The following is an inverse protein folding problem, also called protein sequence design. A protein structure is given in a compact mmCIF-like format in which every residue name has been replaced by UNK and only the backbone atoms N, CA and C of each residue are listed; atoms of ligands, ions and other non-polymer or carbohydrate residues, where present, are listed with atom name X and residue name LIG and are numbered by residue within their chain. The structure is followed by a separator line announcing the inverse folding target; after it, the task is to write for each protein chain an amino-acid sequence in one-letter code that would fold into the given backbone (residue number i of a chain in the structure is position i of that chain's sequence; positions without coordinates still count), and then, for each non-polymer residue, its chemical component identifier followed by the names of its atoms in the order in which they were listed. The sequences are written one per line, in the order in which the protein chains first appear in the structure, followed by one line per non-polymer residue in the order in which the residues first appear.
data_IF_066519429160
#
_entry.id   IF_066519429160
#
_cell.length_a   1.000
_cell.length_b   1.000
_cell.length_c   1.000
_cell.angle_alpha   90.00
_cell.angle_beta   90.00
_cell.angle_gamma   90.00
#
_symmetry.space_group_name_H-M   'P 1'
#
loop_
_entity.id
_entity.type
_entity.pdbx_description
1 polymer ?
#
# COMPACT_ATOMS: atom_id res chain seq x y z
N UNK A 1 -9.62 -10.25 13.40
CA UNK A 1 -10.03 -9.25 14.38
C UNK A 1 -8.97 -8.94 14.71
N UNK A 2 -8.13 -8.19 15.43
CA UNK A 2 -6.90 -7.64 15.94
C UNK A 2 -6.30 -6.13 15.74
N UNK A 3 -7.59 -5.47 16.40
CA UNK A 3 -7.50 -3.93 16.53
C UNK A 3 -7.42 -3.96 18.74
N UNK A 4 -5.94 -4.16 19.06
CA UNK A 4 -6.03 -4.30 20.43
C UNK A 4 -4.68 -4.41 21.21
N UNK A 5 -4.15 -3.45 22.16
CA UNK A 5 -3.18 -3.24 22.29
C UNK A 5 -2.22 -2.17 21.14
N UNK A 6 -1.65 -1.34 21.27
CA UNK A 6 -0.34 -0.76 20.97
C UNK A 6 0.37 -1.15 19.47
N UNK A 7 -0.55 -1.55 18.53
CA UNK A 7 -0.18 -2.50 17.28
C UNK A 7 0.42 -1.53 16.44
N UNK A 8 1.24 -2.63 15.37
CA UNK A 8 1.51 -2.06 14.37
C UNK A 8 0.09 -1.15 13.59
N UNK A 9 0.41 -0.12 13.90
CA UNK A 9 -1.05 0.47 12.85
C UNK A 9 -1.07 -0.13 11.22
N UNK A 10 -0.47 -0.27 10.26
CA UNK A 10 -0.52 -0.89 9.56
C UNK A 10 -0.39 -2.30 9.06
N UNK A 11 -0.51 -3.66 10.09
CA UNK A 11 -1.06 -4.50 9.96
C UNK A 11 -2.44 -4.57 9.35
N UNK A 12 -2.52 -5.38 8.46
CA UNK A 12 -3.78 -6.14 7.98
C UNK A 12 -4.53 -4.47 7.14
N UNK A 13 -3.58 -2.94 7.32
CA UNK A 13 -4.30 -2.04 6.47
C UNK A 13 -4.48 -2.09 5.29
N UNK A 14 -3.72 -2.72 4.22
CA UNK A 14 -3.85 -2.67 3.01
C UNK A 14 -4.51 -3.56 2.92
N UNK A 15 -5.05 -5.03 2.94
CA UNK A 15 -5.77 -5.61 3.16
C UNK A 15 -7.12 -4.93 3.09
N UNK A 16 -7.49 -4.34 4.38
CA UNK A 16 -8.74 -3.85 4.57
C UNK A 16 -8.91 -2.91 3.53
N UNK A 17 -8.06 -1.44 3.51
CA UNK A 17 -8.71 -1.11 2.26
C UNK A 17 -9.07 -1.42 1.17
N UNK A 18 -7.89 -2.71 0.47
CA UNK A 18 -8.72 -3.00 -0.82
C UNK A 18 -10.20 -3.98 -0.39
N UNK A 19 -10.81 -4.83 0.53
CA UNK A 19 -11.72 -4.98 0.67
C UNK A 19 -12.74 -4.08 0.65
N UNK A 20 -12.82 -3.15 1.22
CA UNK A 20 -13.98 -1.99 1.32
C UNK A 20 -13.78 -1.22 0.00
N UNK A 21 -12.79 -0.74 -0.88
CA UNK A 21 -12.33 -0.09 -2.48
C UNK A 21 -13.26 -1.27 -3.25
N UNK A 22 -12.90 -2.44 -2.83
CA UNK A 22 -13.99 -3.74 -3.77
C UNK A 22 -15.28 -3.68 -3.27
N UNK A 23 -15.54 -3.97 -2.17
CA UNK A 23 -16.96 -4.16 -2.08
C UNK A 23 -17.45 -2.79 -2.06
N UNK A 24 -16.96 -1.66 -1.95
CA UNK A 24 -17.74 0.08 -2.70
C UNK A 24 -17.92 0.00 -4.16
N UNK A 25 -16.91 -0.70 -4.61
CA UNK A 25 -17.14 -1.12 -5.98
C UNK A 25 -17.75 -2.07 -6.88
N UNK A 26 -18.42 -3.09 -5.91
CA UNK A 26 -19.63 -4.00 -6.59
C UNK A 26 -18.97 -5.39 -6.78
N UNK A 27 -17.69 -5.11 -6.53
CA UNK A 27 -16.93 -6.10 -7.47
C UNK A 27 -16.90 -8.04 -7.06
N UNK A 28 -16.61 -7.99 -5.67
CA UNK A 28 -16.92 -9.18 -5.35
C UNK A 28 -17.10 -9.55 -3.46
N UNK A 29 -17.20 -10.02 -3.23
CA UNK A 29 -17.66 -10.45 -1.75
C UNK A 29 -15.98 -10.97 -0.81
N UNK A 30 -16.60 -10.39 0.49
CA UNK A 30 -14.80 -10.40 1.06
C UNK A 30 -14.36 -12.23 1.33
N UNK A 31 -15.24 -12.96 1.51
CA UNK A 31 -15.33 -13.84 1.68
C UNK A 31 -15.26 -14.97 0.45
N UNK A 32 -15.13 -14.84 -0.87
CA UNK A 32 -14.32 -15.08 -2.26
C UNK A 32 -13.10 -14.80 -2.21
N UNK A 33 -13.06 -13.64 -1.82
CA UNK A 33 -11.74 -13.09 -2.56
C UNK A 33 -10.40 -14.20 -1.24
N UNK A 34 -11.10 -13.91 -0.32
CA UNK A 34 -10.03 -14.60 1.12
C UNK A 34 -9.93 -15.95 0.87
N UNK A 35 -10.79 -16.31 0.20
CA UNK A 35 -10.59 -17.85 -0.33
C UNK A 35 -9.48 -18.16 -1.37
N UNK A 36 -8.83 -17.63 -1.79
CA UNK A 36 -7.82 -17.42 -2.83
C UNK A 36 -6.74 -17.33 -2.81
N UNK A 37 -5.68 -18.19 -2.85
CA UNK A 37 -4.47 -17.82 -2.20
C UNK A 37 -3.47 -17.13 -3.00
N UNK A 38 -3.84 -16.68 -4.24
CA UNK A 38 -3.51 -15.57 -4.57
C UNK A 38 -3.71 -13.98 -4.25
N UNK A 39 -4.44 -14.29 -3.73
CA UNK A 39 -4.82 -12.71 -2.75
C UNK A 39 -4.14 -12.82 -1.39
N UNK A 40 -4.38 -13.64 -0.86
CA UNK A 40 -3.05 -14.02 -0.04
C UNK A 40 -1.86 -13.36 -0.18
N UNK A 41 -1.17 -13.90 -0.83
CA UNK A 41 0.02 -13.13 -1.77
C UNK A 41 -0.17 -11.76 -1.89
N UNK A 42 -0.52 -11.13 -2.46
CA UNK A 42 -0.56 -9.68 -3.26
C UNK A 42 -1.06 -9.12 -1.82
N UNK A 43 -1.97 -9.59 -0.68
CA UNK A 43 -2.22 -8.89 0.60
C UNK A 43 -0.89 -9.03 1.33
N UNK A 44 -0.48 -9.89 1.65
CA UNK A 44 0.92 -10.30 2.44
C UNK A 44 2.24 -9.32 1.75
N UNK A 45 2.15 -9.12 0.45
CA UNK A 45 3.13 -8.37 -0.18
C UNK A 45 2.91 -6.79 0.38
N UNK A 46 1.56 -6.53 0.00
CA UNK A 46 0.77 -4.87 0.12
C UNK A 46 0.90 -4.57 1.58
N UNK A 47 0.71 -5.26 2.20
CA UNK A 47 0.52 -5.16 3.87
C UNK A 47 1.97 -5.23 4.63
N UNK A 48 3.19 -5.89 3.69
CA UNK A 48 4.65 -5.46 3.68
C UNK A 48 4.91 -4.40 3.38
N UNK A 49 4.81 -3.64 2.06
CA UNK A 49 5.69 -2.66 1.87
C UNK A 49 4.51 -1.71 2.23
N UNK A 50 3.36 -1.39 2.97
CA UNK A 50 2.51 -0.08 3.78
C UNK A 50 3.26 -0.18 5.34
N UNK A 51 4.02 -1.75 5.74
CA UNK A 51 4.89 -1.65 7.09
C UNK A 51 5.90 -0.66 6.96
N UNK A 52 6.91 -1.22 5.64
CA UNK A 52 7.97 -0.05 5.25
C UNK A 52 8.17 0.82 5.01
N UNK A 53 7.00 1.07 4.14
CA UNK A 53 7.06 2.74 3.96
C UNK A 53 6.57 3.72 5.50
N UNK A 54 5.67 2.74 5.99
CA UNK A 54 4.59 3.74 7.41
C UNK A 54 6.32 3.90 8.12
N UNK A 55 6.86 2.91 8.39
CA UNK A 55 8.40 3.79 8.90
C UNK A 55 9.71 4.36 8.53
N UNK A 56 9.23 5.00 7.44
CA UNK A 56 9.86 6.02 6.45
C UNK A 56 9.35 7.01 6.99
N UNK A 57 8.25 7.81 7.22
CA UNK A 57 7.26 8.70 7.94
C UNK A 57 8.53 9.22 8.76
N UNK A 58 8.74 10.56 8.98
CA UNK A 58 9.39 11.21 9.73
C UNK A 58 9.02 10.76 11.16
N UNK A 59 9.47 10.15 12.16
CA UNK A 59 8.75 10.01 13.28
C UNK A 59 8.95 11.23 14.35
N UNK A 60 8.46 12.15 14.44
CA UNK A 60 9.35 13.75 15.11
C UNK A 60 9.81 12.84 16.25
N UNK A 61 11.04 12.98 16.53
CA UNK A 61 11.69 12.57 18.13
C UNK A 61 11.82 11.21 18.11
N UNK A 62 13.57 11.21 17.76
CA UNK A 62 14.53 10.85 18.34
C UNK A 62 15.90 10.61 17.34
N UNK A 63 16.71 11.10 17.83
CA UNK A 63 18.02 10.89 17.31
C UNK A 63 18.57 9.57 16.42
N UNK A 64 19.22 9.52 15.16
CA UNK A 64 20.31 8.84 14.85
C UNK A 64 19.96 7.44 14.48
N UNK A 65 19.54 7.23 13.67
CA UNK A 65 19.75 5.90 12.75
C UNK A 65 19.68 5.89 11.52
N UNK A 66 21.07 6.03 11.41
CA UNK A 66 21.94 5.45 10.33
C UNK A 66 21.17 5.49 8.88
N UNK A 67 21.98 6.31 8.06
CA UNK A 67 21.86 6.38 6.39
C UNK A 67 21.74 4.76 5.94
N UNK A 68 22.51 4.03 6.31
CA UNK A 68 22.80 2.24 5.87
C UNK A 68 21.40 1.70 5.90
N UNK A 69 20.86 1.52 6.95
CA UNK A 69 19.42 1.06 7.55
C UNK A 69 18.21 1.57 6.43
N UNK A 70 18.22 3.35 6.02
CA UNK A 70 17.23 3.65 5.05
C UNK A 70 17.77 3.37 4.17
N UNK A 71 18.91 3.06 3.41
CA UNK A 71 19.67 2.66 2.14
C UNK A 71 18.82 1.02 1.86
N UNK A 72 19.09 0.44 2.65
CA UNK A 72 18.84 -1.06 3.26
C UNK A 72 17.25 -1.12 2.91
N UNK A 73 16.52 -0.07 3.55
CA UNK A 73 14.86 -0.51 3.55
C UNK A 73 14.52 0.18 2.30
N UNK A 74 15.08 1.30 1.53
CA UNK A 74 14.76 1.96 0.00
C UNK A 74 14.93 0.20 -0.89
N UNK A 75 16.27 -0.28 -0.97
CA UNK A 75 16.22 -1.08 -1.68
C UNK A 75 15.40 -2.73 -1.62
N UNK A 76 14.82 -2.78 -0.33
CA UNK A 76 14.03 -3.55 0.04
C UNK A 76 12.21 -3.29 -0.13
N UNK A 77 12.16 -1.71 -0.03
CA UNK A 77 10.76 -1.18 -0.89
C UNK A 77 10.55 -1.68 -2.34
N UNK A 78 11.87 -1.39 -3.07
CA UNK A 78 11.94 -1.52 -4.52
C UNK A 78 11.86 -2.84 -4.91
N UNK A 79 12.75 -3.55 -4.12
CA UNK A 79 12.55 -5.10 -5.08
C UNK A 79 11.19 -5.58 -4.59
N UNK A 80 10.56 -5.29 -3.40
CA UNK A 80 9.25 -5.86 -3.28
C UNK A 80 7.95 -5.21 -3.52
N UNK A 81 8.18 -3.65 -4.73
CA UNK A 81 7.38 -2.69 -5.28
C UNK A 81 7.40 -3.63 -6.67
N UNK A 82 8.76 -4.19 -7.23
CA UNK A 82 8.32 -5.31 -8.34
C UNK A 82 8.25 -5.85 -8.59
N UNK A 83 8.26 -6.71 -7.20
CA UNK A 83 7.43 -8.38 -6.93
C UNK A 83 6.20 -8.08 -7.26
N UNK A 84 5.15 -6.68 -6.86
CA UNK A 84 3.63 -6.64 -6.82
C UNK A 84 3.40 -6.29 -8.18
N UNK A 85 4.19 -5.38 -8.24
CA UNK A 85 4.15 -4.97 -10.33
C UNK A 85 4.08 -5.76 -10.82
N UNK A 86 4.73 -6.98 -10.83
CA UNK A 86 4.82 -8.56 -11.46
C UNK A 86 4.11 -9.67 -11.69
N UNK A 87 3.37 -9.50 -10.25
CA UNK A 87 2.26 -10.08 -9.82
C UNK A 87 0.69 -9.20 -10.47
N UNK A 88 0.78 -8.22 -10.45
CA UNK A 88 -0.33 -7.28 -10.88
C UNK A 88 -0.53 -7.45 -12.30
N UNK A 89 0.61 -7.44 -12.92
CA UNK A 89 0.38 -7.16 -14.37
C UNK A 89 0.78 -8.97 -15.42
N UNK A 90 1.14 -9.87 -14.54
CA UNK A 90 1.13 -11.39 -15.05
C UNK A 90 -0.48 -11.85 -15.33
N UNK A 91 -0.61 -12.34 -16.19
CA UNK A 91 -2.29 -12.21 -17.09
C UNK A 91 -2.90 -13.08 -16.26
N UNK A 92 -3.92 -13.63 -16.48
CA UNK A 92 -5.15 -13.92 -15.84
C UNK A 92 -5.50 -15.14 -15.80
N UNK A 93 -4.61 -16.20 -15.40
CA UNK A 93 -4.78 -18.11 -14.81
C UNK A 93 -4.98 -17.75 -13.49
N UNK A 94 -4.76 -15.92 -12.40
CA UNK A 94 -5.91 -16.64 -11.28
C UNK A 94 -7.01 -16.27 -11.17
N UNK A 95 -8.04 -16.85 -10.72
CA UNK A 95 -9.31 -16.17 -10.18
C UNK A 95 -9.71 -14.90 -9.73
N UNK A 96 -8.48 -14.26 -9.62
CA UNK A 96 -8.87 -12.99 -9.12
C UNK A 96 -8.93 -11.67 -10.53
N UNK A 97 -9.74 -11.27 -9.91
CA UNK A 97 -9.92 -9.94 -10.97
C UNK A 97 -8.36 -9.08 -11.21
N UNK A 98 -8.29 -8.53 -12.16
CA UNK A 98 -7.61 -7.33 -12.90
C UNK A 98 -7.64 -6.22 -11.95
N UNK A 99 -8.61 -5.95 -11.77
CA UNK A 99 -9.31 -4.64 -10.52
C UNK A 99 -8.64 -4.71 -9.54
N UNK A 100 -9.21 -5.95 -8.88
CA UNK A 100 -8.67 -6.23 -7.28
C UNK A 100 -6.94 -6.25 -7.71
N UNK A 101 -6.38 -6.45 -8.42
CA UNK A 101 -4.70 -6.81 -8.23
C UNK A 101 -4.51 -4.93 -8.66
N UNK A 102 -5.17 -4.77 -9.73
CA UNK A 102 -4.82 -3.24 -9.65
C UNK A 102 -5.28 -2.23 -8.63
N UNK A 103 -5.90 -2.74 -7.59
CA UNK A 103 -6.41 -1.96 -6.09
C UNK A 103 -5.25 -2.28 -5.11
N UNK A 104 -4.83 -3.46 -5.14
CA UNK A 104 -3.61 -3.12 -4.39
C UNK A 104 -2.61 -2.43 -4.54
N UNK A 105 -2.32 -2.83 -6.05
CA UNK A 105 -0.98 -1.74 -6.52
C UNK A 105 -1.56 0.36 -5.92
N UNK A 106 -2.39 0.23 -6.14
CA UNK A 106 -3.39 1.69 -6.32
C UNK A 106 -2.81 1.99 -4.35
N UNK A 107 -3.50 1.28 -3.61
CA UNK A 107 -3.32 1.20 -2.04
C UNK A 107 -1.89 1.48 -1.86
N UNK A 108 -0.71 0.51 -2.11
CA UNK A 108 0.77 1.06 -2.02
C UNK A 108 1.30 1.95 -2.98
N UNK A 109 0.48 2.66 -3.89
CA UNK A 109 0.91 3.70 -4.57
C UNK A 109 0.78 4.78 -3.68
N UNK A 110 -0.13 4.69 -3.12
CA UNK A 110 -0.83 5.99 -1.98
C UNK A 110 0.24 6.13 -1.13
N UNK A 111 0.40 4.96 -0.30
CA UNK A 111 1.50 5.05 0.99
C UNK A 111 2.65 5.21 0.47
N UNK A 112 3.24 4.68 -0.89
CA UNK A 112 4.37 5.07 -1.11
C UNK A 112 4.96 6.89 -1.23
N UNK A 113 3.75 7.16 -2.00
CA UNK A 113 3.43 8.79 -2.11
C UNK A 113 3.38 9.43 -1.07
N UNK A 114 2.87 9.33 -0.02
CA UNK A 114 2.82 9.80 1.65
C UNK A 114 4.08 9.41 2.05
N UNK A 115 5.04 8.85 1.72
CA UNK A 115 6.04 8.14 2.32
C UNK A 115 7.23 9.18 1.39
N UNK A 116 7.33 9.40 0.46
CA UNK A 116 8.05 10.20 0.00
C UNK A 116 8.14 11.37 -0.81
N UNK A 117 7.05 12.31 -0.32
CA UNK A 117 7.08 13.50 -0.34
C UNK A 117 6.68 14.11 1.48
N UNK A 118 7.33 15.39 1.19
CA UNK A 118 6.82 16.12 2.65
C UNK A 118 5.15 16.54 2.79
N UNK A 119 4.94 16.67 3.70
CA UNK A 119 3.33 17.44 4.06
C UNK A 119 3.05 18.54 2.98
N UNK A 120 4.18 19.33 2.58
CA UNK A 120 3.80 20.74 2.24
C UNK A 120 4.05 20.56 1.22
N UNK A 121 4.37 19.25 0.45
CA UNK A 121 4.66 19.16 -1.06
C UNK A 121 3.33 18.05 -1.29
N UNK A 122 2.87 17.25 -0.26
CA UNK A 122 1.46 16.95 -0.51
C UNK A 122 0.07 17.52 -0.18
N UNK A 123 -0.12 18.45 0.23
CA UNK A 123 -0.88 19.50 0.61
C UNK A 123 -0.70 20.70 -0.51
N UNK A 124 0.55 20.80 -1.37
CA UNK A 124 0.34 21.57 -2.62
C UNK A 124 -0.35 21.00 -3.81
N UNK A 125 -0.27 19.56 -3.55
CA UNK A 125 -0.39 18.43 -4.54
C UNK A 125 -2.20 18.04 -4.65
N UNK A 126 -2.57 18.03 -3.45
CA UNK A 126 -4.23 17.98 -2.76
C UNK A 126 -4.73 19.10 -3.58
N UNK A 127 -4.11 20.74 -3.40
CA UNK A 127 -4.60 22.10 -3.84
C UNK A 127 -4.92 21.88 -5.31
N UNK A 128 -3.82 21.26 -6.09
CA UNK A 128 -3.57 21.31 -7.47
C UNK A 128 -4.56 20.73 -8.08
N UNK A 129 -4.69 19.45 -7.53
CA UNK A 129 -5.00 18.08 -8.18
C UNK A 129 -6.95 18.19 -7.65
N UNK A 130 -7.39 18.85 -6.63
CA UNK A 130 -8.98 18.67 -6.53
C UNK A 130 -9.16 20.43 -6.39
N UNK A 131 -8.84 21.31 -6.67
CA UNK A 131 -9.13 22.42 -5.86
C UNK A 131 -9.15 23.38 -7.57
N UNK A 132 -8.03 23.25 -8.30
CA UNK A 132 -7.58 23.87 -9.44
C UNK A 132 -7.62 23.37 -10.56
N UNK A 133 -8.76 24.15 -11.36
CA UNK A 133 -9.21 23.45 -12.94
C UNK A 133 -7.67 23.41 -13.95
N UNK A 134 -8.22 22.41 -14.65
CA UNK A 134 -7.19 22.38 -15.77
C UNK A 134 -7.42 23.21 -17.10
N UNK A 135 -6.68 24.15 -17.34
CA UNK A 135 -6.74 25.05 -18.37
C UNK A 135 -6.58 24.22 -19.86
#
# INVERSE_FOLDING_TARGET
MGWGEEGDKYKGLAELLVQTISLGGGRCSPEELLSLQSYGRLSDLSNHLCRLLGRLKPQQENGSCCSDIRKITDLEIESTMQELVQKVLQGSTDRIGRNIKETFLMVVKSFYYTARFDPETVEYHIAKVLFEKVN
#
